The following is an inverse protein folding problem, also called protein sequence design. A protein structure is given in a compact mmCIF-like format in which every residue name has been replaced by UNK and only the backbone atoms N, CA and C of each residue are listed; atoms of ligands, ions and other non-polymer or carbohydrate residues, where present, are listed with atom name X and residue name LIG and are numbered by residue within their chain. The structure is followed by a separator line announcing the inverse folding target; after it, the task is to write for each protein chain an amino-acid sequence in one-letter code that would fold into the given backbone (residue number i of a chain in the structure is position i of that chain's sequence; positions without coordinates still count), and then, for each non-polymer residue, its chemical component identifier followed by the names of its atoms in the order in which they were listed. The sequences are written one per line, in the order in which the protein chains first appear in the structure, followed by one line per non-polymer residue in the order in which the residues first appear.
data_IF_740965954081
#
_entry.id   IF_740965954081
#
_cell.length_a   1.000
_cell.length_b   1.000
_cell.length_c   1.000
_cell.angle_alpha   90.00
_cell.angle_beta   90.00
_cell.angle_gamma   90.00
#
_symmetry.space_group_name_H-M   'P 1'
#
loop_
_entity.id
_entity.type
_entity.pdbx_description
1 polymer ?
#
# COMPACT_ATOMS: atom_id res chain seq x y z
N UNK A 1 -10.85 18.12 3.55
CA UNK A 1 -9.98 17.54 4.21
C UNK A 1 -10.28 17.20 6.07
N UNK A 2 -11.68 17.55 6.21
CA UNK A 2 -12.05 17.87 7.99
C UNK A 2 -12.70 16.28 8.35
N UNK A 3 -13.03 15.18 8.02
CA UNK A 3 -13.18 13.64 9.11
C UNK A 3 -12.28 13.39 9.00
N UNK A 4 -11.24 12.99 7.90
CA UNK A 4 -9.64 11.96 7.93
C UNK A 4 -8.84 13.02 8.90
N UNK A 5 -8.89 14.14 8.90
CA UNK A 5 -7.81 15.21 9.79
C UNK A 5 -8.28 15.29 11.12
N UNK A 6 -9.61 15.04 11.47
CA UNK A 6 -9.88 15.08 12.93
C UNK A 6 -9.52 13.69 13.56
N UNK A 7 -9.41 12.94 12.75
CA UNK A 7 -9.42 11.27 13.43
C UNK A 7 -8.14 10.78 13.21
N UNK A 8 -7.24 11.39 12.40
CA UNK A 8 -5.44 11.04 11.95
C UNK A 8 -5.01 12.08 12.99
N UNK A 9 -4.89 13.41 13.43
CA UNK A 9 -4.76 13.77 14.69
C UNK A 9 -5.03 13.75 16.18
N UNK A 10 -6.26 12.65 16.17
CA UNK A 10 -6.51 12.62 17.14
C UNK A 10 -6.11 11.22 17.78
N UNK A 11 -5.73 9.99 17.07
CA UNK A 11 -5.66 8.67 17.32
C UNK A 11 -4.16 8.42 17.05
N UNK A 12 -3.58 7.06 17.82
CA UNK A 12 -2.82 6.38 17.19
C UNK A 12 -3.22 5.73 15.86
N UNK A 13 -2.09 5.59 14.92
CA UNK A 13 -2.61 5.67 13.73
C UNK A 13 -2.97 3.86 13.16
N UNK A 14 -2.96 2.81 14.93
CA UNK A 14 -3.34 1.41 14.45
C UNK A 14 -4.71 1.25 14.23
N UNK A 15 -5.85 2.01 14.68
CA UNK A 15 -7.33 2.05 13.90
C UNK A 15 -7.20 2.03 12.55
N UNK A 16 -6.96 2.38 11.77
CA UNK A 16 -6.32 2.43 10.01
C UNK A 16 -6.34 0.50 9.91
N UNK A 17 -5.59 -0.03 10.38
CA UNK A 17 -4.86 -1.09 10.11
C UNK A 17 -6.00 -2.37 10.66
N UNK A 18 -6.03 -3.55 9.66
CA UNK A 18 -6.39 -4.37 10.68
C UNK A 18 -5.99 -5.27 11.62
N UNK A 19 -6.93 -5.28 12.53
CA UNK A 19 -6.08 -5.95 13.97
C UNK A 19 -6.03 -6.68 13.62
N UNK A 20 -5.74 -7.72 13.84
CA UNK A 20 -5.37 -9.00 13.51
C UNK A 20 -3.89 -8.98 13.20
N UNK A 21 -3.62 -8.18 11.92
CA UNK A 21 -2.39 -7.98 11.10
C UNK A 21 -1.83 -6.91 12.00
N UNK A 22 -1.87 -6.06 12.82
CA UNK A 22 -1.43 -5.25 13.46
C UNK A 22 -0.84 -6.36 14.81
N UNK A 23 -1.58 -6.79 15.76
CA UNK A 23 -1.54 -7.92 16.38
C UNK A 23 -0.35 -8.69 16.18
N UNK A 24 -0.11 -9.34 15.10
CA UNK A 24 0.71 -10.07 14.40
C UNK A 24 2.14 -8.99 13.94
N UNK A 25 1.86 -8.16 13.95
CA UNK A 25 3.05 -7.27 13.59
C UNK A 25 4.09 -6.96 15.40
N UNK A 26 2.98 -6.59 16.17
CA UNK A 26 3.29 -6.29 17.34
C UNK A 26 4.22 -7.78 17.69
N UNK A 27 3.91 -8.90 17.67
CA UNK A 27 4.09 -9.95 18.29
C UNK A 27 5.39 -10.38 17.44
N UNK A 28 5.47 -10.22 16.18
CA UNK A 28 6.58 -10.49 15.42
C UNK A 28 8.30 -9.71 15.28
N UNK A 29 7.95 -8.21 16.24
CA UNK A 29 9.04 -7.33 16.16
C UNK A 29 10.40 -7.96 17.12
N UNK A 30 9.78 -8.31 18.20
CA UNK A 30 10.96 -9.21 18.98
C UNK A 30 11.97 -10.45 18.43
N UNK A 31 11.15 -11.06 17.33
CA UNK A 31 11.47 -11.85 16.48
C UNK A 31 12.45 -10.90 15.28
N UNK A 32 11.92 -10.36 14.81
CA UNK A 32 12.73 -9.60 13.62
C UNK A 32 13.84 -8.95 14.39
N UNK A 33 13.52 -8.07 15.45
CA UNK A 33 14.92 -7.64 16.32
C UNK A 33 16.02 -8.27 16.45
N UNK A 34 15.92 -9.98 16.89
CA UNK A 34 16.74 -10.81 17.09
C UNK A 34 17.28 -11.37 16.34
N UNK A 35 16.72 -11.48 14.71
CA UNK A 35 16.86 -11.88 13.78
C UNK A 35 17.81 -11.21 12.57
N UNK A 36 17.94 -10.03 12.62
CA UNK A 36 18.75 -8.92 11.96
C UNK A 36 19.97 -9.13 11.81
N UNK A 37 20.93 -10.07 12.44
CA UNK A 37 21.80 -10.65 12.11
C UNK A 37 21.78 -11.46 11.23
N UNK A 38 23.30 -12.42 10.84
CA UNK A 38 23.54 -13.27 9.91
C UNK A 38 22.57 -14.51 10.09
N UNK A 39 22.67 -14.64 11.57
CA UNK A 39 22.21 -15.83 12.25
C UNK A 39 20.52 -15.98 12.37
N UNK A 40 19.79 -16.39 11.50
CA UNK A 40 18.64 -16.65 11.50
C UNK A 40 17.64 -16.23 11.07
N UNK A 41 17.99 -15.89 9.47
CA UNK A 41 17.15 -14.96 8.38
C UNK A 41 16.27 -16.33 7.86
N UNK A 42 15.84 -17.82 8.32
CA UNK A 42 15.50 -18.58 7.70
C UNK A 42 14.24 -18.85 8.54
N UNK A 43 14.47 -17.96 9.53
CA UNK A 43 13.32 -18.12 10.37
C UNK A 43 12.47 -16.70 10.66
N UNK A 44 12.53 -15.66 9.53
CA UNK A 44 12.06 -14.87 9.44
C UNK A 44 10.43 -15.06 8.99
N UNK A 45 10.12 -15.86 8.07
CA UNK A 45 9.15 -16.79 7.48
C UNK A 45 8.30 -17.15 8.29
N UNK A 46 8.71 -17.41 9.54
CA UNK A 46 7.66 -18.14 10.86
C UNK A 46 7.18 -17.18 11.34
N UNK A 47 7.21 -16.12 11.75
CA UNK A 47 6.96 -14.70 12.31
C UNK A 47 4.91 -14.85 12.08
N UNK A 48 4.79 -14.21 13.29
CA UNK A 48 3.22 -13.83 12.79
C UNK A 48 2.55 -12.91 11.99
N UNK A 49 3.62 -12.01 11.94
CA UNK A 49 3.39 -11.40 10.83
C UNK A 49 3.07 -11.84 9.17
N UNK A 50 4.33 -12.52 8.50
CA UNK A 50 4.67 -13.28 7.94
C UNK A 50 3.32 -14.34 7.40
N UNK A 51 2.87 -15.01 8.91
CA UNK A 51 1.68 -15.76 8.28
C UNK A 51 0.83 -15.48 8.26
N UNK A 52 0.40 -13.83 8.09
CA UNK A 52 -0.90 -12.94 7.88
C UNK A 52 -1.26 -12.41 6.20
N UNK A 53 0.47 -12.65 5.88
CA UNK A 53 0.16 -12.69 3.89
C UNK A 53 -0.11 -13.67 3.06
N UNK A 54 -0.90 -14.02 2.57
CA UNK A 54 -1.15 -15.04 1.88
C UNK A 54 -0.33 -15.01 0.15
N UNK A 55 0.97 -15.84 0.60
CA UNK A 55 1.41 -16.04 -1.19
C UNK A 55 0.52 -16.74 -1.97
N UNK A 56 0.35 -15.49 -3.29
CA UNK A 56 -0.60 -15.96 -4.48
C UNK A 56 0.55 -16.46 -5.54
N UNK A 57 1.61 -15.97 -5.96
CA UNK A 57 2.69 -16.59 -6.85
C UNK A 57 3.93 -15.85 -5.90
N UNK A 58 5.13 -16.88 -6.51
CA UNK A 58 6.53 -16.63 -5.92
C UNK A 58 6.75 -15.03 -5.94
N UNK A 59 7.08 -14.66 -4.53
CA UNK A 59 7.34 -12.82 -4.37
C UNK A 59 6.12 -12.17 -4.29
N UNK A 60 4.82 -13.07 -4.98
CA UNK A 60 3.66 -12.29 -5.09
C UNK A 60 2.35 -12.04 -3.60
N UNK A 61 2.46 -11.47 -2.56
CA UNK A 61 1.74 -11.17 -1.40
C UNK A 61 0.31 -10.88 -1.20
N UNK A 62 -0.74 -11.31 -0.95
CA UNK A 62 -2.00 -10.68 -0.20
C UNK A 62 -1.91 -10.21 1.13
N UNK A 63 -1.89 -9.04 1.63
CA UNK A 63 -2.18 -8.85 2.94
C UNK A 63 -3.58 -8.33 3.65
N UNK A 64 -3.81 -8.39 4.38
CA UNK A 64 -5.42 -7.59 5.33
C UNK A 64 -4.80 -5.96 5.53
N UNK A 65 -4.40 -5.28 4.94
CA UNK A 65 -3.78 -4.21 5.32
C UNK A 65 -4.44 -3.32 6.32
N UNK A 66 -5.70 -2.60 5.75
CA UNK A 66 -6.76 -2.21 6.12
C UNK A 66 -8.00 -2.25 6.27
N UNK A 67 -8.57 -1.68 7.56
CA UNK A 67 -9.96 -2.15 7.69
C UNK A 67 -10.75 -1.42 7.19
N UNK A 68 -11.97 -1.83 6.51
CA UNK A 68 -12.99 -1.33 5.44
C UNK A 68 -13.18 -0.19 5.96
N UNK A 69 -13.40 0.53 7.09
CA UNK A 69 -13.89 1.47 7.66
C UNK A 69 -12.97 2.53 6.99
N UNK A 70 -11.72 2.26 7.40
CA UNK A 70 -10.86 3.17 6.94
C UNK A 70 -10.71 3.40 5.73
N UNK A 71 -10.86 2.36 4.66
CA UNK A 71 -11.21 2.26 3.12
C UNK A 71 -12.32 2.95 2.74
N UNK A 72 -13.44 3.00 3.35
CA UNK A 72 -14.42 3.83 3.09
C UNK A 72 -14.00 5.26 3.09
N UNK A 73 -13.46 5.90 4.76
CA UNK A 73 -12.97 7.42 5.13
C UNK A 73 -12.25 7.88 3.57
N UNK A 74 -11.18 6.89 3.25
CA UNK A 74 -10.16 7.10 2.59
C UNK A 74 -10.78 7.50 1.14
N UNK A 75 -11.99 6.95 0.50
CA UNK A 75 -12.39 7.21 -0.27
C UNK A 75 -13.42 8.55 -0.63
N UNK A 76 -14.32 8.68 1.15
CA UNK A 76 -14.60 9.96 0.67
C UNK A 76 -13.51 11.07 0.84
N UNK A 77 -12.62 11.04 1.53
CA UNK A 77 -11.53 12.13 1.53
C UNK A 77 -11.17 12.32 0.33
N UNK A 78 -10.47 11.30 -0.52
CA UNK A 78 -10.16 11.27 -2.05
C UNK A 78 -11.10 12.34 -2.70
N UNK A 79 -12.45 12.19 -2.62
CA UNK A 79 -13.24 13.03 -3.17
C UNK A 79 -13.25 14.14 -3.10
N UNK A 80 -13.24 14.84 -1.67
CA UNK A 80 -13.24 16.28 -1.03
C UNK A 80 -11.77 16.71 -1.92
N UNK A 81 -10.54 15.95 -2.12
CA UNK A 81 -9.53 16.47 -2.40
C UNK A 81 -9.37 16.43 -3.71
N UNK A 82 -10.35 15.73 -4.49
CA UNK A 82 -9.97 15.61 -6.17
C UNK A 82 -11.04 16.94 -5.93
N UNK A 83 -12.05 17.35 -5.62
CA UNK A 83 -12.91 18.80 -5.96
C UNK A 83 -11.29 20.07 -5.76
N UNK A 84 -10.67 20.25 -5.34
CA UNK A 84 -9.40 21.15 -4.98
C UNK A 84 -8.42 21.05 -6.04
N UNK A 85 -7.78 19.35 -6.24
CA UNK A 85 -6.88 19.01 -6.76
C UNK A 85 -7.59 17.57 -7.90
N UNK A 86 -7.51 17.91 -8.78
CA UNK A 86 -7.97 16.86 -10.01
C UNK A 86 -6.99 15.74 -10.47
N UNK A 87 -7.08 14.93 -10.53
CA UNK A 87 -6.20 13.76 -11.25
C UNK A 87 -5.66 14.28 -12.34
N UNK A 88 -4.36 14.43 -12.88
CA UNK A 88 -3.50 14.56 -13.29
C UNK A 88 -2.43 13.45 -14.45
N UNK A 89 -2.08 13.20 -15.28
CA UNK A 89 -1.64 12.31 -15.89
C UNK A 89 -0.24 12.37 -15.17
N UNK A 90 0.30 11.57 -14.53
CA UNK A 90 1.82 11.40 -14.42
C UNK A 90 3.15 11.87 -15.63
N UNK A 91 3.88 12.09 -15.30
CA UNK A 91 5.06 12.97 -15.97
C UNK A 91 5.73 11.93 -16.87
N UNK A 92 4.64 10.25 -17.37
CA UNK A 92 5.47 9.82 -18.24
C UNK A 92 5.66 10.47 -19.34
N UNK A 93 6.64 10.09 -20.35
CA UNK A 93 6.83 10.63 -21.27
C UNK A 93 5.81 9.45 -22.56
N UNK A 94 5.53 8.24 -22.16
CA UNK A 94 5.10 7.59 -22.95
C UNK A 94 3.51 7.75 -22.67
N UNK A 95 2.06 8.51 -22.99
CA UNK A 95 1.30 8.36 -22.85
C UNK A 95 0.32 6.94 -22.62
N UNK A 96 0.90 5.93 -22.80
CA UNK A 96 0.14 4.21 -22.50
C UNK A 96 0.71 4.41 -21.14
N UNK A 97 1.63 5.03 -20.32
CA UNK A 97 1.79 4.39 -19.32
C UNK A 97 1.36 5.94 -18.43
N UNK A 98 0.77 6.83 -18.79
CA UNK A 98 0.40 7.89 -18.24
C UNK A 98 -0.89 7.38 -17.53
N UNK A 99 -1.27 7.57 -15.94
CA UNK A 99 -2.32 7.21 -15.23
C UNK A 99 -2.92 8.40 -14.18
N UNK A 100 -4.05 8.45 -14.35
CA UNK A 100 -4.28 9.86 -13.90
C UNK A 100 -4.44 9.41 -12.40
N UNK A 101 -2.99 10.60 -11.57
CA UNK A 101 -2.79 9.97 -10.45
C UNK A 101 -2.77 11.59 -9.20
N UNK A 102 -2.72 11.61 -8.04
CA UNK A 102 -2.59 12.50 -6.82
C UNK A 102 -1.38 12.12 -5.92
N UNK A 103 -0.36 12.24 -6.56
CA UNK A 103 1.19 12.08 -4.94
C UNK A 103 1.19 13.09 -4.52
N UNK A 104 0.95 11.97 -2.90
CA UNK A 104 0.41 12.28 -2.26
C UNK A 104 1.67 13.25 -1.63
N UNK A 105 2.52 13.57 -0.99
CA UNK A 105 4.13 13.89 -0.91
C UNK A 105 3.73 15.74 -1.27
N UNK A 106 3.39 15.58 -2.83
CA UNK A 106 3.11 16.73 -3.25
C UNK A 106 2.02 17.65 -2.22
N UNK A 107 0.71 16.97 -2.80
CA UNK A 107 -0.68 17.52 -2.51
C UNK A 107 -1.26 17.29 -1.30
N UNK A 108 -0.85 16.29 -0.32
CA UNK A 108 -1.15 15.98 0.82
C UNK A 108 -0.13 15.23 1.97
N UNK A 109 0.63 16.59 2.38
CA UNK A 109 2.04 16.24 2.89
C UNK A 109 0.93 15.36 4.71
N UNK A 110 0.55 15.68 5.18
CA UNK A 110 -0.57 15.06 6.21
C UNK A 110 -0.97 13.73 6.01
N UNK A 111 -1.53 13.06 4.96
CA UNK A 111 -1.88 12.07 4.70
C UNK A 111 -0.30 11.29 4.27
N UNK A 112 0.70 11.89 2.88
CA UNK A 112 1.79 11.41 2.92
C UNK A 112 2.40 10.96 4.13
N UNK A 113 2.98 11.39 5.55
CA UNK A 113 3.19 11.04 6.85
C UNK A 113 2.34 10.02 7.85
N UNK A 114 0.98 10.05 7.29
CA UNK A 114 0.37 8.91 7.79
C UNK A 114 0.78 7.60 7.07
N UNK A 115 1.06 7.52 5.75
CA UNK A 115 1.24 6.69 5.24
C UNK A 115 2.51 5.85 5.61
N UNK A 116 3.57 7.27 5.45
CA UNK A 116 4.87 6.86 5.61
C UNK A 116 5.62 6.08 7.24
N UNK A 117 4.12 6.66 8.36
CA UNK A 117 3.77 5.35 9.34
C UNK A 117 3.57 4.44 8.83
N UNK A 118 2.25 3.86 8.65
CA UNK A 118 1.97 2.45 8.30
C UNK A 118 3.10 1.91 7.20
N UNK A 119 3.84 2.29 6.57
CA UNK A 119 5.07 1.89 5.82
C UNK A 119 6.02 1.34 7.08
N UNK A 120 6.45 2.23 8.08
CA UNK A 120 7.41 1.97 8.48
C UNK A 120 7.24 0.71 9.95
N UNK A 121 5.62 1.18 10.04
CA UNK A 121 5.68 0.06 11.72
C UNK A 121 4.56 -1.00 11.53
N UNK A 122 4.33 -0.92 10.00
CA UNK A 122 3.31 -2.43 9.40
C UNK A 122 3.56 -3.43 8.31
N UNK A 123 3.94 -2.12 7.35
CA UNK A 123 4.56 -2.99 5.87
C UNK A 123 6.07 -3.25 6.11
N UNK A 124 6.71 -2.53 6.73
CA UNK A 124 8.28 -2.75 6.76
C UNK A 124 8.35 -3.83 7.74
N UNK A 125 8.16 -4.50 8.76
CA UNK A 125 8.17 -5.42 9.47
C UNK A 125 7.69 -6.75 8.51
N UNK A 126 6.92 -6.42 7.62
CA UNK A 126 6.12 -7.67 6.93
C UNK A 126 7.37 -7.92 5.72
N UNK A 127 7.90 -6.92 5.42
CA UNK A 127 8.64 -7.15 3.87
C UNK A 127 9.96 -7.93 4.58
N UNK A 128 10.48 -7.06 5.57
CA UNK A 128 11.63 -8.04 6.54
C UNK A 128 11.43 -9.25 6.92
N UNK A 129 9.83 -9.90 7.41
CA UNK A 129 10.04 -11.30 7.63
C UNK A 129 9.61 -12.04 6.12
N UNK A 130 9.22 -11.15 4.87
CA UNK A 130 8.97 -12.25 3.43
C UNK A 130 10.31 -12.54 2.50
N UNK A 131 10.64 -10.88 2.40
CA UNK A 131 11.97 -10.80 1.42
C UNK A 131 13.24 -10.62 2.51
N UNK A 132 13.51 -10.72 3.52
CA UNK A 132 14.91 -10.28 4.53
C UNK A 132 15.41 -9.24 3.84
N UNK A 133 14.49 -8.42 3.68
CA UNK A 133 15.26 -6.70 3.56
C UNK A 133 14.33 -5.56 4.35
N UNK A 134 15.13 -4.69 4.34
CA UNK A 134 14.81 -3.46 5.07
C UNK A 134 14.45 -2.52 3.92
N UNK A 135 12.70 -2.06 4.01
CA UNK A 135 12.52 -0.96 3.37
C UNK A 135 12.98 0.49 3.69
N UNK A 136 14.07 1.40 3.41
CA UNK A 136 14.42 2.30 4.26
C UNK A 136 14.04 3.54 3.47
N UNK A 137 13.14 4.11 2.72
CA UNK A 137 12.57 5.11 1.75
C UNK A 137 11.59 4.80 1.14
N UNK A 138 10.10 5.47 0.96
CA UNK A 138 9.03 5.46 0.11
C UNK A 138 9.63 6.02 -1.14
N UNK A 139 9.69 5.48 -2.49
CA UNK A 139 10.00 6.69 -3.60
C UNK A 139 8.67 7.43 -3.88
N UNK A 140 7.39 6.57 -3.79
CA UNK A 140 6.26 7.63 -4.04
C UNK A 140 5.45 7.00 -3.42
N UNK A 141 4.21 7.43 -3.11
CA UNK A 141 2.38 7.29 -2.15
C UNK A 141 1.43 7.98 -3.15
N UNK A 142 1.29 7.02 -4.39
CA UNK A 142 0.07 7.64 -4.96
C UNK A 142 -1.37 6.93 -5.09
N UNK A 143 -2.12 8.04 -5.21
CA UNK A 143 -3.59 7.71 -5.25
C UNK A 143 -3.88 7.85 -7.29
N UNK A 144 -4.05 6.72 -7.75
CA UNK A 144 -4.33 6.41 -8.96
C UNK A 144 -5.80 6.06 -9.53
N UNK A 145 -6.38 7.10 -10.41
CA UNK A 145 -7.61 6.62 -10.39
C UNK A 145 -7.89 5.54 -12.23
N UNK A 146 -8.38 4.91 -12.01
CA UNK A 146 -9.08 3.98 -12.99
C UNK A 146 -10.64 4.29 -13.80
N UNK A 147 -10.38 4.60 -14.58
CA UNK A 147 -12.06 4.95 -14.52
C UNK A 147 -12.06 4.36 -16.71
N UNK A 148 -13.61 4.32 -17.10
CA UNK A 148 -13.59 4.20 -18.16
C UNK A 148 -13.85 5.36 -19.30
N UNK A 149 -14.21 6.35 -18.42
CA UNK A 149 -13.55 7.96 -19.68
C UNK A 149 -12.58 7.88 -20.08
N UNK A 150 -11.53 7.89 -18.95
CA UNK A 150 -10.21 8.65 -19.31
C UNK A 150 -9.05 7.24 -19.38
N UNK A 151 -9.32 6.43 -18.53
CA UNK A 151 -7.84 5.56 -18.77
C UNK A 151 -8.53 4.11 -18.01
N UNK A 152 -8.61 3.26 -18.72
CA UNK A 152 -9.43 1.68 -18.34
C UNK A 152 -8.49 0.91 -18.32
N UNK A 153 -6.82 1.27 -18.57
CA UNK A 153 -5.88 0.33 -17.92
C UNK A 153 -4.64 1.16 -18.16
N UNK A 154 -3.75 0.94 -17.47
CA UNK A 154 -1.90 0.88 -17.38
C UNK A 154 -1.60 0.01 -18.62
N UNK A 155 -0.28 0.51 -18.86
CA UNK A 155 0.30 -0.24 -19.49
C UNK A 155 1.41 -1.39 -19.12
N UNK A 156 1.80 -1.81 -19.30
CA UNK A 156 2.82 -3.32 -18.82
C UNK A 156 4.39 -2.33 -18.48
N UNK A 157 4.92 -2.21 -17.19
CA UNK A 157 5.84 -1.93 -16.87
C UNK A 157 6.11 -2.07 -15.53
N UNK A 158 7.59 -1.76 -15.36
CA UNK A 158 8.18 -1.87 -13.85
C UNK A 158 8.36 -0.54 -13.00
N UNK A 159 7.96 -1.07 -11.56
CA UNK A 159 8.05 0.42 -10.81
C UNK A 159 9.85 0.72 -10.44
N UNK A 160 10.28 1.40 -11.85
CA UNK A 160 11.78 1.38 -11.56
C UNK A 160 12.76 1.80 -10.50
N UNK A 161 11.72 2.57 -9.61
CA UNK A 161 12.45 3.55 -8.45
C UNK A 161 12.17 2.38 -7.30
N UNK A 162 11.49 1.02 -7.14
CA UNK A 162 10.85 1.03 -6.27
C UNK A 162 11.57 -1.13 -6.33
N UNK A 163 11.88 -1.30 -5.15
CA UNK A 163 12.59 -3.07 -5.30
C UNK A 163 10.86 -3.37 -5.11
N UNK A 164 10.23 -3.07 -4.00
CA UNK A 164 8.82 -3.62 -3.73
C UNK A 164 7.70 -2.75 -3.97
N UNK A 165 6.62 -2.61 -4.81
CA UNK A 165 5.63 -2.12 -4.98
C UNK A 165 4.30 -2.69 -3.94
N UNK A 166 3.41 -2.01 -3.57
CA UNK A 166 2.32 -2.46 -2.56
C UNK A 166 0.79 -1.34 -3.07
N UNK A 167 -0.25 -2.45 -3.62
CA UNK A 167 -0.80 -1.85 -4.30
C UNK A 167 -2.08 -2.02 -3.55
N UNK A 168 -2.86 -1.04 -3.30
CA UNK A 168 -4.23 -1.13 -1.99
C UNK A 168 -4.85 -0.53 -2.96
N UNK A 169 -6.81 -2.10 -2.76
CA UNK A 169 -7.41 -1.68 -4.01
C UNK A 169 -8.36 -1.08 -2.60
N UNK A 170 -8.93 -0.02 -2.37
CA UNK A 170 -9.87 0.77 -1.41
C UNK A 170 -11.04 0.39 -1.40
N UNK A 171 -12.11 -0.13 -2.47
CA UNK A 171 -13.08 -0.04 -2.76
C UNK A 171 -13.38 -1.86 -3.62
N UNK A 172 -12.86 -2.51 -2.83
CA UNK A 172 -13.05 -3.74 -3.78
C UNK A 172 -14.58 -4.37 -3.70
N UNK A 173 -15.18 -4.63 -4.34
CA UNK A 173 -16.51 -5.05 -4.89
C UNK A 173 -17.20 -3.80 -5.61
N UNK A 174 -16.61 -2.79 -5.38
CA UNK A 174 -17.36 -1.77 -5.89
C UNK A 174 -16.81 -1.55 -7.32
N UNK A 175 -16.75 -2.27 -8.08
CA UNK A 175 -16.52 -1.98 -9.79
C UNK A 175 -16.60 -3.23 -10.05
N UNK A 176 -16.09 -3.40 -11.80
CA UNK A 176 -16.54 -4.72 -12.38
C UNK A 176 -14.72 -4.42 -13.34
N UNK A 177 -14.38 -5.17 -13.45
CA UNK A 177 -12.88 -5.71 -13.74
C UNK A 177 -11.79 -4.97 -13.12
N UNK A 178 -10.65 -4.63 -13.63
CA UNK A 178 -9.72 -3.71 -12.42
C UNK A 178 -9.09 -4.81 -12.14
N UNK A 179 -7.82 -5.04 -11.58
CA UNK A 179 -6.87 -5.74 -10.82
C UNK A 179 -5.66 -5.55 -11.24
N UNK A 180 -4.33 -5.99 -10.51
CA UNK A 180 -3.54 -6.05 -11.31
C UNK A 180 -2.76 -7.27 -11.69
N UNK A 181 -2.26 -7.47 -13.61
CA UNK A 181 -2.19 -8.38 -14.42
C UNK A 181 -0.42 -8.71 -13.84
N UNK A 182 -0.39 -9.54 -13.92
CA UNK A 182 1.41 -10.11 -13.46
C UNK A 182 1.58 -10.86 -14.99
N UNK A 183 2.35 -10.59 -15.33
CA UNK A 183 3.04 -11.71 -16.84
C UNK A 183 3.07 -13.16 -16.49
N UNK A 184 2.66 -13.60 -17.06
CA UNK A 184 2.39 -15.44 -16.81
C UNK A 184 1.62 -15.73 -15.53
N UNK A 185 1.01 -14.95 -14.81
CA UNK A 185 -0.08 -14.89 -13.69
C UNK A 185 -1.14 -14.87 -13.62
N UNK A 186 -1.89 -14.03 -14.80
CA UNK A 186 -3.05 -13.14 -15.80
C UNK A 186 -3.11 -12.09 -14.30
N UNK A 187 -4.62 -11.98 -13.92
CA UNK A 187 -5.27 -10.79 -13.28
C UNK A 187 -5.10 -10.94 -11.78
N UNK A 188 -4.79 -10.86 -10.90
CA UNK A 188 -4.93 -10.53 -9.47
C UNK A 188 -6.16 -9.34 -9.11
N UNK A 189 -7.14 -9.63 -8.57
CA UNK A 189 -8.13 -8.66 -7.68
C UNK A 189 -8.49 -8.61 -6.30
#
# INVERSE_FOLDING_TARGET
MYALKNYLLSMQSHWMINQPLYEAVQQSMPMIARYTGREGLERLETTPAAKMAKELFPGIYRVPLFRRQFCKLMIEEIGHMVEEIPFQPNDSEDTLRQIPEIVLREHSPELYRNMWFVVNTVINPIIISLFQRECRDIASVQIANYNLAEKKQGAWHHDESADISVVVPLNTGGYKGGGTEFHRHGVLK
#
